data_IF_225078864696
#
_entry.id   IF_225078864696
#
_cell.length_a   1.000
_cell.length_b   1.000
_cell.length_c   1.000
_cell.angle_alpha   90.00
_cell.angle_beta   90.00
_cell.angle_gamma   90.00
#
_symmetry.space_group_name_H-M   'P 1'
#
loop_
_entity.id
_entity.type
_entity.pdbx_description
1 polymer ?
#
# COMPACT_ATOMS: atom_id res chain seq x y z
N UNK A 1 8.86 23.97 15.36
CA UNK A 1 8.68 23.28 15.18
C UNK A 1 9.53 22.29 14.45
N UNK A 2 10.48 21.38 14.83
CA UNK A 2 10.82 19.94 13.82
C UNK A 2 10.34 19.53 12.80
N UNK A 3 10.43 18.86 11.91
CA UNK A 3 9.38 17.89 11.38
C UNK A 3 9.00 17.13 11.89
N UNK A 4 10.13 16.28 12.21
CA UNK A 4 9.31 15.02 13.89
C UNK A 4 8.53 15.64 14.27
N UNK A 5 8.46 17.15 15.23
CA UNK A 5 7.38 17.03 15.68
C UNK A 5 5.83 17.64 15.51
N UNK A 6 6.31 17.82 14.07
CA UNK A 6 4.97 18.18 13.33
C UNK A 6 4.55 16.68 12.95
N UNK A 7 4.48 16.20 12.53
CA UNK A 7 4.01 14.49 12.92
C UNK A 7 3.79 13.46 13.95
N UNK A 8 4.52 13.78 14.87
CA UNK A 8 3.67 13.53 16.23
C UNK A 8 2.73 14.82 16.45
N UNK A 9 2.86 15.96 16.98
CA UNK A 9 1.69 16.45 16.68
C UNK A 9 0.44 16.02 16.34
N UNK A 10 0.56 16.16 14.75
CA UNK A 10 -0.71 15.93 13.81
C UNK A 10 -1.12 14.07 14.42
N UNK A 11 -0.23 13.66 14.17
CA UNK A 11 -0.85 12.15 15.56
C UNK A 11 -1.59 11.94 16.57
N UNK A 12 -1.14 13.22 17.34
CA UNK A 12 -1.83 13.43 18.78
C UNK A 12 -2.90 14.50 18.34
N UNK A 13 -3.52 14.57 16.93
CA UNK A 13 -4.13 15.70 16.18
C UNK A 13 -3.91 17.55 16.66
N UNK A 14 -3.26 17.60 17.23
CA UNK A 14 -2.80 19.30 17.59
C UNK A 14 -2.88 19.82 16.50
N UNK A 15 -3.17 21.17 16.58
CA UNK A 15 -2.65 22.26 15.48
C UNK A 15 -1.30 22.16 15.43
N UNK A 16 -1.19 21.97 14.00
CA UNK A 16 0.03 22.16 13.11
C UNK A 16 0.12 23.70 12.82
N UNK A 17 1.47 24.09 13.04
CA UNK A 17 1.90 25.49 12.17
C UNK A 17 1.68 25.17 10.42
N UNK A 18 1.78 24.04 9.93
CA UNK A 18 1.71 23.68 8.76
C UNK A 18 1.26 21.86 8.44
N UNK A 19 0.85 21.83 7.15
CA UNK A 19 0.39 20.32 7.16
C UNK A 19 1.81 19.44 7.34
N UNK A 20 2.05 18.37 7.88
CA UNK A 20 3.60 17.45 7.85
C UNK A 20 3.42 16.53 6.16
N UNK A 21 4.69 16.27 5.84
CA UNK A 21 4.84 15.71 4.56
C UNK A 21 5.57 14.32 4.78
N UNK A 22 4.75 13.11 4.29
CA UNK A 22 5.24 12.30 4.61
C UNK A 22 5.27 11.50 3.01
N UNK A 23 6.30 11.16 2.43
CA UNK A 23 6.31 10.86 1.11
C UNK A 23 6.26 9.33 0.58
N UNK A 24 6.15 8.65 1.89
CA UNK A 24 6.21 6.81 1.52
C UNK A 24 7.54 6.72 0.50
N UNK A 25 8.24 6.75 0.39
CA UNK A 25 9.26 6.45 -0.94
C UNK A 25 10.26 4.89 -1.08
N UNK A 26 9.76 4.60 -0.56
CA UNK A 26 9.64 2.97 -0.21
C UNK A 26 11.43 2.39 -1.11
N UNK A 27 11.22 2.14 -2.62
CA UNK A 27 12.33 1.50 -3.30
C UNK A 27 12.59 2.64 -4.18
N UNK A 28 11.58 4.17 -4.19
CA UNK A 28 11.73 4.65 -5.75
C UNK A 28 13.29 5.45 -4.52
N UNK A 29 13.71 5.64 -3.69
CA UNK A 29 14.96 5.78 -3.30
C UNK A 29 15.73 5.72 -3.99
N UNK A 30 16.44 3.97 -4.04
CA UNK A 30 16.57 4.00 -4.95
C UNK A 30 17.39 4.26 -6.44
N UNK A 31 16.60 4.98 -7.10
CA UNK A 31 16.22 5.49 -8.29
C UNK A 31 17.26 7.05 -8.10
N UNK A 32 17.29 7.82 -6.90
CA UNK A 32 18.13 8.73 -6.62
C UNK A 32 19.46 8.46 -7.23
N UNK A 33 20.05 7.71 -6.71
CA UNK A 33 21.30 7.31 -6.92
C UNK A 33 21.91 5.68 -8.19
N UNK A 34 20.83 5.68 -9.20
CA UNK A 34 20.81 4.66 -10.14
C UNK A 34 20.66 2.94 -9.79
N UNK A 35 20.56 2.83 -8.67
CA UNK A 35 20.30 1.49 -7.72
C UNK A 35 19.19 0.88 -7.68
N UNK A 36 19.30 -0.02 -8.40
CA UNK A 36 17.74 -0.88 -8.55
C UNK A 36 17.12 -1.87 -7.19
N UNK A 37 15.86 -1.96 -6.96
CA UNK A 37 15.10 -2.21 -5.67
C UNK A 37 16.04 -3.93 -4.99
N UNK A 38 16.34 -4.01 -5.29
CA UNK A 38 17.12 -5.53 -4.83
C UNK A 38 18.25 -5.45 -4.22
N UNK A 39 18.93 -4.84 -5.16
CA UNK A 39 20.03 -4.18 -4.58
C UNK A 39 20.30 -3.34 -3.50
N UNK A 40 19.22 -2.47 -3.26
CA UNK A 40 18.78 -1.42 -2.18
C UNK A 40 18.17 -2.24 -1.20
N UNK A 41 17.39 -2.84 -1.14
CA UNK A 41 16.41 -3.79 0.33
C UNK A 41 17.92 -5.11 0.28
N UNK A 42 18.70 -5.26 -0.01
CA UNK A 42 19.63 -5.91 0.63
C UNK A 42 20.82 -5.11 0.95
N UNK A 43 21.06 -4.05 0.67
CA UNK A 43 22.18 -3.45 1.75
C UNK A 43 22.23 -2.45 2.79
N UNK A 44 21.99 -2.36 3.53
CA UNK A 44 22.13 -1.32 4.63
C UNK A 44 22.44 -0.29 4.38
N UNK A 45 24.05 -0.24 4.34
CA UNK A 45 24.76 0.97 2.97
C UNK A 45 23.86 1.59 2.05
N UNK A 46 23.27 1.24 1.25
CA UNK A 46 22.29 1.28 0.37
C UNK A 46 21.23 2.27 0.88
N UNK A 47 20.82 1.72 2.00
CA UNK A 47 18.98 1.94 2.66
C UNK A 47 19.52 3.21 3.21
N UNK A 48 20.49 3.41 3.95
CA UNK A 48 21.26 4.48 4.49
C UNK A 48 21.35 6.22 3.47
N UNK A 49 22.42 5.61 2.50
CA UNK A 49 22.67 6.34 1.53
C UNK A 49 21.99 6.79 0.67
N UNK A 50 20.61 6.01 0.30
CA UNK A 50 19.87 6.57 -0.65
C UNK A 50 18.76 7.32 -0.07
N UNK A 51 18.61 6.96 2.03
CA UNK A 51 17.47 7.55 2.76
C UNK A 51 17.78 8.67 2.55
N UNK A 52 19.33 9.14 3.23
CA UNK A 52 20.10 10.34 3.48
C UNK A 52 19.57 11.35 2.30
N UNK A 53 19.75 11.24 0.72
CA UNK A 53 19.34 11.21 -0.47
C UNK A 53 18.01 11.99 -0.76
N UNK A 54 17.03 11.20 -0.17
CA UNK A 54 15.48 10.91 -0.48
C UNK A 54 15.37 12.21 0.57
N UNK A 55 16.06 12.37 2.33
CA UNK A 55 15.68 13.15 3.18
C UNK A 55 16.07 14.61 2.70
N UNK A 56 17.28 14.62 1.65
CA UNK A 56 17.94 15.92 1.53
C UNK A 56 17.39 16.41 0.22
N UNK A 57 16.37 15.84 -0.48
CA UNK A 57 16.00 16.39 -1.72
C UNK A 57 14.36 16.80 -1.60
N UNK A 58 13.96 15.93 -0.82
CA UNK A 58 12.30 15.84 -0.44
C UNK A 58 12.16 16.04 1.08
N UNK A 59 12.83 16.91 1.84
CA UNK A 59 12.60 17.36 2.97
C UNK A 59 11.34 17.12 3.74
N UNK A 60 11.26 15.74 3.97
CA UNK A 60 10.15 15.03 4.87
C UNK A 60 9.98 15.36 6.21
N UNK A 61 9.31 15.72 6.39
CA UNK A 61 8.77 15.56 8.05
C UNK A 61 8.90 14.19 8.83
N UNK A 62 8.48 13.34 7.63
CA UNK A 62 8.19 12.04 8.49
C UNK A 62 9.04 10.91 6.92
N UNK A 63 9.63 9.65 7.47
CA UNK A 63 10.20 8.85 6.48
C UNK A 63 10.20 7.19 6.97
N UNK A 64 9.94 6.86 5.87
CA UNK A 64 10.55 5.43 6.03
C UNK A 64 11.40 5.05 5.74
N UNK A 65 11.84 3.88 6.78
CA UNK A 65 13.30 3.75 6.54
C UNK A 65 12.97 2.68 5.17
N UNK A 66 12.36 1.68 5.04
CA UNK A 66 11.66 0.40 3.83
C UNK A 66 10.50 0.39 3.57
N UNK A 67 10.30 0.36 2.92
CA UNK A 67 8.59 -0.39 2.47
C UNK A 67 8.70 -2.06 1.32
N UNK A 68 8.10 -2.58 2.03
CA UNK A 68 8.79 -3.71 2.07
C UNK A 68 7.66 -5.12 3.09
N UNK A 69 6.64 -5.71 2.70
CA UNK A 69 5.61 -6.36 3.25
C UNK A 69 6.17 -7.85 3.17
N UNK A 70 7.16 -8.20 2.45
CA UNK A 70 7.53 -9.46 2.40
C UNK A 70 9.40 -10.13 3.30
N UNK A 71 9.14 -8.97 4.46
CA UNK A 71 10.33 -9.25 5.41
C UNK A 71 9.90 -10.79 6.09
N UNK A 72 8.73 -10.08 6.77
CA UNK A 72 8.40 -10.81 7.91
C UNK A 72 7.83 -12.84 6.95
N UNK A 73 7.17 -12.52 5.92
CA UNK A 73 6.68 -14.14 5.25
C UNK A 73 8.18 -14.91 4.86
N UNK A 74 8.91 -13.70 3.85
CA UNK A 74 10.38 -14.46 3.86
C UNK A 74 10.83 -15.37 4.99
N UNK A 75 11.22 -14.74 6.59
CA UNK A 75 11.49 -15.14 7.30
C UNK A 75 10.37 -16.46 7.87
N UNK A 76 9.36 -16.48 7.60
CA UNK A 76 8.40 -17.86 7.69
C UNK A 76 8.42 -18.81 7.03
N UNK A 77 9.10 -18.69 6.05
CA UNK A 77 9.89 -19.60 4.87
C UNK A 77 8.44 -19.53 3.31
N UNK A 78 7.81 -18.24 3.17
CA UNK A 78 7.77 -17.70 1.48
C UNK A 78 8.61 -17.61 0.76
N UNK A 79 8.90 -18.27 -0.02
CA UNK A 79 9.92 -18.04 -1.44
C UNK A 79 9.34 -16.55 -1.78
N UNK A 80 10.21 -15.53 -2.26
CA UNK A 80 10.24 -14.56 -3.22
C UNK A 80 10.33 -14.47 -4.59
N UNK A 81 9.53 -13.82 -5.45
CA UNK A 81 9.87 -13.52 -6.82
C UNK A 81 10.62 -12.09 -6.79
N UNK A 82 11.49 -11.49 -7.16
CA UNK A 82 12.15 -10.49 -7.14
C UNK A 82 11.89 -9.68 -8.32
N UNK A 83 11.30 -8.66 -8.45
CA UNK A 83 12.00 -7.64 -9.92
C UNK A 83 12.51 -7.09 -9.66
N UNK A 84 12.92 -5.94 -10.53
CA UNK A 84 14.09 -5.28 -10.81
C UNK A 84 13.70 -3.27 -9.88
N UNK A 85 13.08 -3.09 -9.99
CA UNK A 85 12.43 -1.71 -9.73
C UNK A 85 11.04 -1.97 -9.11
N UNK A 86 11.28 -2.69 -8.09
CA UNK A 86 10.05 -3.47 -7.27
C UNK A 86 10.30 -3.57 -5.80
N UNK A 87 9.84 -3.64 -5.19
CA UNK A 87 9.85 -4.55 -3.61
C UNK A 87 8.98 -5.81 -4.06
N UNK A 88 9.72 -7.42 -3.68
CA UNK A 88 9.60 -8.66 -3.96
C UNK A 88 8.32 -9.07 -4.00
N UNK A 89 7.38 -10.39 -4.53
CA UNK A 89 6.12 -10.68 -4.52
C UNK A 89 6.71 -12.20 -3.97
N UNK A 90 5.42 -12.27 -2.80
CA UNK A 90 5.56 -14.24 -2.25
C UNK A 90 5.00 -14.79 -3.97
N UNK A 91 5.86 -16.09 -3.73
CA UNK A 91 5.74 -17.06 -4.46
C UNK A 91 5.36 -18.08 -4.44
N UNK A 92 5.63 -18.69 -2.79
CA UNK A 92 4.95 -19.68 -2.18
C UNK A 92 4.18 -19.32 -0.97
N UNK A 93 3.39 -20.71 -0.46
CA UNK A 93 2.68 -20.10 0.57
C UNK A 93 3.42 -21.61 1.64
N UNK A 94 3.61 -21.21 2.58
CA UNK A 94 3.79 -22.54 3.47
C UNK A 94 3.01 -23.17 4.32
N UNK A 95 1.82 -23.01 4.04
CA UNK A 95 0.53 -23.43 4.69
C UNK A 95 -0.61 -23.55 3.51
N UNK A 96 -0.07 -23.39 2.10
CA UNK A 96 -1.33 -23.40 1.42
C UNK A 96 -1.46 -24.90 0.94
N UNK A 97 -0.92 -26.23 1.88
CA UNK A 97 -1.60 -27.87 1.72
C UNK A 97 -2.62 -27.82 3.04
N UNK A 98 -2.87 -26.79 4.11
CA UNK A 98 -3.27 -27.08 5.17
C UNK A 98 -3.04 -26.22 6.57
N UNK A 99 -3.30 -26.57 7.35
CA UNK A 99 -2.47 -25.36 8.76
C UNK A 99 -1.26 -26.37 9.63
N UNK A 100 -1.58 -27.39 9.48
CA UNK A 100 -0.59 -29.09 10.31
C UNK A 100 0.72 -28.11 10.56
N UNK A 101 1.22 -27.44 9.51
CA UNK A 101 2.38 -26.97 9.70
C UNK A 101 2.66 -25.54 10.55
N UNK A 102 1.76 -24.62 10.88
CA UNK A 102 1.60 -23.49 11.62
C UNK A 102 2.30 -24.01 12.95
N UNK A 103 2.01 -25.13 13.97
CA UNK A 103 3.48 -24.97 14.98
C UNK A 103 4.59 -24.97 14.16
N UNK A 104 5.06 -25.63 13.31
CA UNK A 104 6.47 -25.75 13.01
C UNK A 104 7.29 -24.43 12.16
N UNK A 105 6.27 -23.41 12.55
CA UNK A 105 6.88 -21.86 12.26
C UNK A 105 7.33 -21.13 13.94
N UNK A 106 8.30 -20.35 13.39
CA UNK A 106 8.66 -19.76 14.97
C UNK A 106 8.71 -18.13 14.55
N UNK A 107 8.56 -17.23 15.94
CA UNK A 107 8.27 -16.19 15.42
C UNK A 107 9.58 -15.39 15.32
N UNK A 108 9.71 -14.43 14.35
CA UNK A 108 11.58 -13.89 13.97
C UNK A 108 12.42 -13.59 15.03
N UNK A 109 13.50 -14.04 14.85
CA UNK A 109 14.49 -13.33 15.79
C UNK A 109 15.24 -11.90 14.99
N UNK A 110 15.75 -11.21 15.48
CA UNK A 110 16.95 -9.99 15.26
C UNK A 110 17.70 -10.50 14.48
N UNK A 111 17.92 -11.65 13.81
CA UNK A 111 19.18 -12.63 13.56
C UNK A 111 19.03 -12.52 12.08
N UNK A 112 17.42 -12.98 11.82
CA UNK A 112 16.76 -13.98 10.92
C UNK A 112 16.86 -13.08 9.33
N UNK A 113 16.59 -13.58 8.71
CA UNK A 113 16.24 -12.90 6.93
C UNK A 113 17.02 -11.82 6.67
N UNK A 114 16.48 -10.86 6.70
CA UNK A 114 17.10 -9.30 6.25
C UNK A 114 16.61 -8.75 7.73
N UNK A 115 16.07 -9.25 8.59
CA UNK A 115 15.90 -7.98 9.81
C UNK A 115 17.36 -7.15 10.13
N UNK A 116 18.98 -8.13 10.12
CA UNK A 116 20.11 -7.62 10.69
C UNK A 116 20.10 -5.98 9.79
N UNK A 117 20.13 -6.19 8.46
CA UNK A 117 20.20 -5.24 7.54
C UNK A 117 19.14 -3.92 7.56
N UNK A 118 17.58 -4.29 8.09
CA UNK A 118 17.07 -3.50 8.17
C UNK A 118 17.15 -2.61 9.17
N UNK A 119 17.73 -3.29 10.49
CA UNK A 119 17.88 -3.06 11.73
C UNK A 119 19.14 -1.90 11.73
N UNK A 120 20.20 -2.51 11.26
CA UNK A 120 21.26 -1.33 10.86
C UNK A 120 21.09 -0.25 10.13
N UNK A 121 20.31 -0.25 9.53
CA UNK A 121 19.37 1.17 8.68
C UNK A 121 18.88 1.40 8.96
N UNK A 122 18.08 1.45 10.22
CA UNK A 122 17.67 2.45 11.54
C UNK A 122 18.15 2.61 12.17
N UNK A 123 19.10 2.37 12.70
CA UNK A 123 19.83 2.82 13.57
C UNK A 123 20.32 4.08 13.35
N UNK A 124 21.19 3.46 11.59
CA UNK A 124 21.85 4.39 11.02
C UNK A 124 21.53 5.92 10.80
N UNK A 125 20.18 5.71 10.16
CA UNK A 125 19.58 6.81 9.80
C UNK A 125 18.38 7.75 11.61
N UNK A 126 18.62 6.81 12.27
CA UNK A 126 18.15 7.94 13.78
C UNK A 126 18.53 8.02 14.05
N UNK A 127 20.40 7.97 14.16
CA UNK A 127 21.55 8.94 14.61
C UNK A 127 21.25 10.08 13.40
N UNK A 128 21.32 10.16 12.04
CA UNK A 128 21.60 10.95 11.09
C UNK A 128 20.83 11.85 10.63
N UNK A 129 19.31 11.77 10.70
CA UNK A 129 18.18 12.61 10.49
C UNK A 129 17.12 12.54 11.54
N UNK A 130 17.10 11.69 12.65
CA UNK A 130 15.99 11.25 13.63
C UNK A 130 15.78 12.37 14.33
N UNK A 131 16.87 13.29 13.93
CA UNK A 131 16.19 14.92 15.42
C UNK A 131 15.48 15.85 14.85
N UNK A 132 15.30 15.91 13.33
CA UNK A 132 14.64 16.53 12.54
C UNK A 132 13.30 15.68 11.89
N UNK A 133 13.52 14.70 11.37
CA UNK A 133 12.28 14.06 10.43
C UNK A 133 11.97 12.64 11.51
N UNK A 134 10.73 12.21 11.90
CA UNK A 134 9.98 11.07 11.93
C UNK A 134 10.25 9.52 11.45
N UNK A 135 10.89 8.74 11.99
CA UNK A 135 11.21 7.92 11.12
C UNK A 135 10.35 6.82 11.29
N UNK A 136 9.42 6.35 10.20
CA UNK A 136 8.48 5.17 10.46
C UNK A 136 9.36 3.88 9.92
N UNK A 137 9.16 2.67 11.06
CA UNK A 137 9.25 1.23 10.67
C UNK A 137 7.72 0.66 9.96
N UNK A 138 7.94 -0.04 9.39
CA UNK A 138 6.87 -0.80 8.19
C UNK A 138 6.54 -2.52 8.57
N UNK A 139 5.89 -2.68 9.49
CA UNK A 139 5.54 -4.47 9.48
C UNK A 139 4.68 -4.49 8.61
N UNK A 140 4.15 -5.66 8.35
CA UNK A 140 3.16 -6.08 7.81
C UNK A 140 2.07 -6.39 8.69
N UNK A 141 0.51 -6.26 8.48
CA UNK A 141 -0.34 -6.49 9.03
C UNK A 141 -0.87 -7.87 9.39
N UNK A 142 -1.33 -8.01 10.35
CA UNK A 142 -1.63 -9.96 10.16
C UNK A 142 -2.61 -10.41 9.76
N UNK A 143 -3.65 -10.04 8.70
CA UNK A 143 -4.34 -10.39 7.61
C UNK A 143 -3.36 -10.90 6.56
N UNK A 144 -2.61 -9.79 5.90
CA UNK A 144 -1.74 -9.37 4.98
C UNK A 144 -0.68 -10.81 5.37
N UNK A 145 -0.17 -10.90 6.40
CA UNK A 145 0.65 -11.78 6.98
C UNK A 145 0.18 -13.35 6.61
N UNK A 146 -0.96 -13.40 7.19
CA UNK A 146 -2.04 -14.57 7.17
C UNK A 146 -2.22 -15.16 5.56
N UNK A 147 -2.54 -14.41 4.87
CA UNK A 147 -2.43 -14.49 3.31
C UNK A 147 -1.42 -15.33 3.15
N UNK A 148 -0.12 -14.20 3.02
CA UNK A 148 0.88 -14.85 2.89
C UNK A 148 1.47 -16.22 2.94
N UNK A 149 0.68 -16.52 3.91
CA UNK A 149 1.44 -18.04 4.94
C UNK A 149 -0.05 -19.13 4.04
N UNK A 150 -0.65 -18.88 3.87
CA UNK A 150 -2.07 -19.23 3.45
C UNK A 150 -2.40 -19.93 2.12
N UNK A 151 -1.75 -18.62 1.29
CA UNK A 151 -2.79 -18.09 0.18
C UNK A 151 -4.13 -17.86 0.22
N UNK A 152 -4.59 -17.39 -1.38
CA UNK A 152 -5.59 -16.99 -1.12
C UNK A 152 -6.98 -17.83 -0.74
N UNK A 153 -6.41 -19.32 -0.30
CA UNK A 153 -7.56 -19.94 0.57
C UNK A 153 -8.47 -19.71 1.90
N UNK A 154 -7.50 -18.54 2.33
CA UNK A 154 -7.76 -17.84 3.49
C UNK A 154 -9.03 -17.48 3.74
N UNK A 155 -9.37 -16.63 2.42
CA UNK A 155 -11.27 -16.29 2.44
C UNK A 155 -12.06 -17.33 2.34
N UNK A 156 -11.69 -18.46 1.83
CA UNK A 156 -12.51 -19.34 2.15
C UNK A 156 -12.90 -19.95 3.09
N UNK A 157 -11.67 -20.06 3.99
CA UNK A 157 -11.30 -20.68 5.65
C UNK A 157 -11.81 -19.89 6.34
N UNK A 158 -12.04 -18.62 6.22
CA UNK A 158 -12.84 -17.65 6.77
C UNK A 158 -14.34 -18.21 7.15
N UNK A 159 -15.08 -18.73 6.12
CA UNK A 159 -15.95 -19.61 6.38
C UNK A 159 -15.97 -21.20 6.87
N UNK A 160 -15.47 -21.90 6.11
CA UNK A 160 -15.21 -23.33 6.55
C UNK A 160 -14.21 -24.04 7.50
N UNK A 161 -13.31 -22.94 8.30
CA UNK A 161 -12.28 -23.41 8.94
C UNK A 161 -11.96 -21.97 10.11
N UNK A 162 -13.01 -20.97 10.62
CA UNK A 162 -13.04 -19.45 10.94
C UNK A 162 -11.95 -19.96 12.38
N UNK A 163 -12.08 -21.19 13.31
CA UNK A 163 -10.99 -21.64 14.42
C UNK A 163 -9.71 -21.20 13.74
N UNK A 164 -9.63 -22.51 12.74
CA UNK A 164 -8.15 -22.69 12.45
C UNK A 164 -7.35 -21.11 11.63
N UNK A 165 -8.46 -20.05 11.13
CA UNK A 165 -7.91 -18.59 10.72
C UNK A 165 -7.57 -18.02 12.07
N UNK A 166 -8.34 -18.15 12.93
CA UNK A 166 -8.21 -17.25 14.10
C UNK A 166 -6.99 -17.69 14.88
N UNK A 167 -6.69 -19.06 14.95
CA UNK A 167 -5.34 -19.57 15.54
C UNK A 167 -4.17 -18.75 14.68
N UNK A 168 -4.28 -18.92 13.32
CA UNK A 168 -3.09 -18.40 11.83
C UNK A 168 -3.01 -16.78 12.62
N UNK A 169 -4.34 -15.89 12.76
CA UNK A 169 -4.37 -14.78 13.36
C UNK A 169 -3.24 -14.69 14.26
N UNK A 170 -3.57 -15.29 15.84
CA UNK A 170 -2.93 -15.32 16.72
C UNK A 170 -1.33 -15.07 16.63
N UNK A 171 -0.66 -16.47 15.68
CA UNK A 171 0.22 -16.35 15.26
C UNK A 171 0.77 -14.89 14.73
N UNK A 172 0.04 -14.59 13.88
CA UNK A 172 0.75 -13.27 12.59
C UNK A 172 0.50 -12.25 13.62
N UNK A 173 -0.34 -11.96 14.29
CA UNK A 173 -0.25 -10.72 15.45
C UNK A 173 0.91 -10.78 15.99
N UNK A 174 1.51 -11.99 16.91
CA UNK A 174 2.66 -12.03 17.67
C UNK A 174 3.87 -11.97 16.72
N UNK A 175 4.03 -11.99 15.28
CA UNK A 175 4.93 -11.81 14.28
C UNK A 175 5.01 -10.59 14.74
N UNK A 176 3.82 -9.24 14.26
CA UNK A 176 4.25 -8.25 14.03
C UNK A 176 4.09 -7.63 15.33
N UNK A 177 3.68 -8.10 16.58
CA UNK A 177 4.62 -7.35 17.64
C UNK A 177 5.56 -7.36 17.68
N UNK A 178 6.46 -8.71 17.56
CA UNK A 178 7.74 -9.20 17.70
C UNK A 178 8.71 -7.80 17.15
N UNK A 179 8.45 -8.18 15.77
CA UNK A 179 8.99 -7.38 14.57
C UNK A 179 9.22 -5.57 14.80
N UNK A 180 8.06 -5.36 15.29
CA UNK A 180 7.62 -3.34 16.05
C UNK A 180 8.61 -3.63 16.64
N UNK A 181 8.40 -4.39 17.77
CA UNK A 181 9.58 -4.25 18.96
C UNK A 181 10.72 -4.16 18.65
N UNK A 182 11.20 -4.85 17.92
CA UNK A 182 12.73 -4.27 16.90
C UNK A 182 13.12 -3.40 16.38
N UNK A 183 12.01 -2.66 15.87
CA UNK A 183 11.94 -1.19 15.34
C UNK A 183 11.85 -0.19 16.07
N UNK A 184 11.16 -0.40 17.17
CA UNK A 184 10.84 0.71 17.97
C UNK A 184 12.42 0.52 19.43
N UNK A 185 12.89 -0.49 19.31
CA UNK A 185 14.13 -0.60 19.91
C UNK A 185 15.45 -0.18 19.28
N UNK A 186 15.07 -0.29 17.35
CA UNK A 186 16.38 0.57 16.69
C UNK A 186 15.63 1.99 16.63
N UNK A 187 14.72 2.89 17.45
CA UNK A 187 14.59 3.94 17.20
C UNK A 187 13.83 4.52 16.45
N UNK A 188 12.57 3.57 16.21
CA UNK A 188 11.30 4.40 14.73
C UNK A 188 10.66 4.78 15.75
N UNK A 189 9.93 5.85 14.83
CA UNK A 189 9.52 7.05 16.05
C UNK A 189 7.87 6.95 16.06
N UNK A 190 7.43 6.03 14.93
CA UNK A 190 5.70 5.77 14.59
C UNK A 190 6.12 4.39 13.69
N UNK A 191 5.33 3.24 13.76
CA UNK A 191 5.31 1.95 13.46
C UNK A 191 3.81 2.22 13.10
N UNK A 192 3.87 2.33 11.33
CA UNK A 192 3.33 1.89 10.11
C UNK A 192 2.79 0.97 9.94
N UNK A 193 1.46 -0.16 10.49
CA UNK A 193 0.87 -1.54 10.15
C UNK A 193 0.37 -1.40 9.11
N UNK A 194 0.79 -1.96 7.97
CA UNK A 194 0.26 -2.36 6.69
C UNK A 194 -0.28 -3.66 6.28
N UNK A 195 -1.77 -3.27 5.83
CA UNK A 195 -2.32 -4.57 6.02
C UNK A 195 -3.32 -4.64 4.91
N UNK A 196 -2.80 -4.12 3.38
CA UNK A 196 -3.46 -4.31 2.37
C UNK A 196 -4.52 -4.69 2.09
N UNK A 197 -4.38 -6.07 2.40
CA UNK A 197 -5.69 -7.24 2.42
C UNK A 197 -7.04 -7.20 2.80
N UNK A 198 -6.88 -5.93 4.33
CA UNK A 198 -8.10 -5.35 4.48
C UNK A 198 -9.07 -5.50 4.07
N UNK A 199 -8.74 -4.24 2.73
CA UNK A 199 -9.50 -3.91 1.85
C UNK A 199 -10.33 -4.65 1.05
N UNK A 200 -10.30 -6.02 1.03
CA UNK A 200 -10.75 -7.06 0.39
C UNK A 200 -11.97 -7.88 1.02
N UNK A 201 -11.83 -7.77 2.47
CA UNK A 201 -12.99 -7.78 2.90
C UNK A 201 -14.29 -7.29 3.86
N UNK A 202 -14.91 -7.98 4.43
CA UNK A 202 -16.25 -6.55 4.87
C UNK A 202 -16.03 -6.25 6.06
N UNK A 203 -16.13 -5.03 7.23
CA UNK A 203 -16.61 -4.62 8.04
C UNK A 203 -16.51 -6.17 8.92
N UNK A 204 -17.59 -6.80 8.55
CA UNK A 204 -18.01 -8.16 10.06
C UNK A 204 -16.90 -8.71 9.69
N UNK A 205 -16.07 -9.30 8.75
CA UNK A 205 -15.15 -10.15 9.13
C UNK A 205 -14.03 -9.60 9.16
N UNK A 206 -14.03 -7.96 8.88
CA UNK A 206 -12.95 -7.23 9.92
C UNK A 206 -13.03 -7.42 11.24
N UNK A 207 -14.55 -7.22 11.93
CA UNK A 207 -14.71 -7.41 13.41
C UNK A 207 -13.86 -8.83 13.87
N UNK A 208 -14.39 -9.87 13.06
CA UNK A 208 -14.59 -11.30 13.77
C UNK A 208 -12.85 -11.88 13.35
N UNK A 209 -12.32 -11.62 12.56
CA UNK A 209 -11.15 -11.89 12.37
C UNK A 209 -10.11 -10.87 12.21
N UNK A 210 -9.89 -9.70 12.68
CA UNK A 210 -8.99 -8.61 12.48
C UNK A 210 -8.88 -7.25 14.02
N UNK A 211 -9.85 -6.96 14.35
CA UNK A 211 -10.20 -6.31 15.12
C UNK A 211 -9.18 -6.38 16.26
N UNK A 212 -9.76 -8.01 16.68
CA UNK A 212 -8.71 -8.20 18.03
C UNK A 212 -7.52 -8.11 18.20
N UNK A 213 -6.38 -8.87 17.42
CA UNK A 213 -5.47 -8.22 16.56
C UNK A 213 -5.16 -7.26 16.53
N UNK A 214 -5.75 -6.10 15.19
CA UNK A 214 -4.86 -4.93 15.62
C UNK A 214 -5.49 -4.02 16.72
N UNK A 215 -6.17 -4.19 17.78
CA UNK A 215 -6.28 -3.65 19.10
C UNK A 215 -5.37 -3.77 19.75
N UNK A 216 -4.67 -5.19 19.64
CA UNK A 216 -3.22 -5.57 20.28
C UNK A 216 -2.42 -4.94 20.52
N UNK A 217 -1.80 -5.20 18.66
CA UNK A 217 -1.34 -4.61 18.17
C UNK A 217 -0.89 -2.95 18.32
N UNK A 218 -1.39 -2.36 18.54
CA UNK A 218 -1.58 -0.91 18.36
C UNK A 218 -1.59 -0.70 20.25
N UNK A 219 -2.05 -1.55 21.09
CA UNK A 219 -2.27 -1.08 22.32
C UNK A 219 -0.58 -1.68 23.18
N UNK A 220 -0.17 -2.68 21.97
CA UNK A 220 1.06 -2.97 22.47
C UNK A 220 2.39 -1.75 21.61
N UNK A 221 2.42 -1.26 20.65
CA UNK A 221 3.14 0.03 20.13
C UNK A 221 3.08 0.81 21.07
N UNK A 222 1.67 1.21 21.76
CA UNK A 222 1.20 2.65 22.54
C UNK A 222 2.19 2.03 23.90
N UNK A 223 1.85 0.97 24.82
CA UNK A 223 2.50 0.44 26.07
C UNK A 223 4.60 0.59 25.96
N UNK A 224 4.66 0.93 24.35
CA UNK A 224 6.43 1.17 24.35
C UNK A 224 6.67 2.52 24.12
N UNK A 225 5.58 3.46 23.76
CA UNK A 225 5.76 4.93 23.58
C UNK A 225 6.04 5.08 22.59
N UNK A 226 5.62 4.20 21.37
CA UNK A 226 6.03 4.61 19.70
C UNK A 226 4.20 5.16 19.80
N UNK A 227 4.64 5.55 18.14
CA UNK A 227 3.27 6.26 17.61
C UNK A 227 2.56 4.59 16.29
N UNK A 228 1.40 4.71 16.25
CA UNK A 228 1.06 3.62 15.56
C UNK A 228 0.30 4.09 13.90
N UNK A 229 0.63 3.89 12.76
CA UNK A 229 -0.16 3.97 11.56
C UNK A 229 -1.18 2.63 11.21
N UNK A 230 -2.30 2.75 11.09
CA UNK A 230 -3.15 1.59 10.52
C UNK A 230 -3.02 2.30 8.47
N UNK A 231 -1.99 1.59 8.12
CA UNK A 231 -1.84 1.50 6.88
C UNK A 231 -2.81 0.65 5.65
N UNK A 232 -3.59 1.20 4.86
CA UNK A 232 -4.52 -0.11 4.19
C UNK A 232 -4.66 0.38 2.55
N UNK A 233 -3.80 -0.30 2.02
CA UNK A 233 -3.80 0.18 0.53
C UNK A 233 -5.18 -0.74 0.04
N UNK A 234 -5.59 0.19 -1.04
CA UNK A 234 -6.97 0.01 -1.96
C UNK A 234 -8.00 0.33 -1.21
N UNK A 235 -9.27 -0.42 -2.03
CA UNK A 235 -10.68 0.50 -1.31
C UNK A 235 -10.96 0.04 0.12
N UNK A 236 -10.65 1.02 1.39
CA UNK A 236 -10.30 0.81 2.56
C UNK A 236 -12.05 1.06 3.00
N UNK A 237 -12.61 2.20 1.88
CA UNK A 237 -14.36 3.08 2.69
C UNK A 237 -14.88 1.39 3.25
N UNK A 238 -15.16 0.33 2.99
CA UNK A 238 -16.01 -0.31 3.64
C UNK A 238 -15.62 -0.83 5.20
N UNK A 239 -14.32 -0.35 5.64
CA UNK A 239 -13.76 -0.99 6.52
C UNK A 239 -12.85 0.27 7.31
N UNK A 240 -13.15 1.24 7.03
CA UNK A 240 -12.65 2.27 7.45
C UNK A 240 -13.12 2.77 9.11
N UNK A 241 -14.73 2.86 9.36
CA UNK A 241 -14.63 2.89 10.64
C UNK A 241 -14.37 1.94 11.56
N UNK A 242 -14.27 0.59 11.45
CA UNK A 242 -14.32 -0.63 11.99
C UNK A 242 -12.42 -0.47 12.43
N UNK A 243 -11.53 0.50 11.52
CA UNK A 243 -10.17 -0.09 11.36
C UNK A 243 -9.53 1.37 12.41
N UNK A 244 -10.55 2.35 12.51
CA UNK A 244 -10.13 3.31 13.76
C UNK A 244 -11.19 2.86 14.92
N UNK A 245 -12.12 2.00 14.88
CA UNK A 245 -12.71 1.57 16.39
C UNK A 245 -11.15 1.24 16.85
N UNK A 246 -10.04 0.39 16.25
CA UNK A 246 -8.69 -0.46 16.45
C UNK A 246 -8.00 0.50 17.79
N UNK A 247 -8.45 1.67 17.50
CA UNK A 247 -7.64 3.05 18.09
C UNK A 247 -5.71 3.09 17.55
N UNK A 248 -5.88 3.30 16.25
CA UNK A 248 -4.12 3.22 16.01
C UNK A 248 -4.43 4.94 16.14
N UNK A 249 -3.09 5.85 16.21
CA UNK A 249 -2.65 7.19 16.70
C UNK A 249 -3.61 7.80 15.26
N UNK A 250 -3.22 6.90 13.95
CA UNK A 250 -3.53 7.68 12.81
C UNK A 250 -3.79 6.51 11.63
N UNK A 251 -4.57 7.00 11.09
CA UNK A 251 -4.94 5.86 9.57
C UNK A 251 -4.57 6.19 8.09
N UNK A 252 -4.27 5.71 7.34
CA UNK A 252 -3.61 6.20 5.83
C UNK A 252 -4.07 5.49 4.95
N UNK A 253 -4.64 6.49 4.42
CA UNK A 253 -5.95 5.57 3.24
C UNK A 253 -4.91 5.87 2.01
N UNK A 254 -5.72 4.86 1.12
CA UNK A 254 -5.45 4.94 -0.97
C UNK A 254 -6.02 6.03 -1.20
N UNK A 255 -5.56 5.88 -2.61
CA UNK A 255 -6.17 6.74 -3.74
C UNK A 255 -7.78 6.67 -4.48
N UNK A 256 -7.67 4.96 -3.77
CA UNK A 256 -9.35 4.88 -4.10
C UNK A 256 -10.82 5.10 -2.74
N UNK A 257 -9.65 5.99 -1.74
CA UNK A 257 -11.14 6.32 -0.49
C UNK A 257 -11.29 7.76 -0.48
N UNK A 258 -12.06 8.42 -0.65
CA UNK A 258 -12.58 9.31 -0.13
C UNK A 258 -12.05 10.17 0.87
N UNK A 259 -11.16 11.43 0.76
CA UNK A 259 -10.14 11.52 2.23
C UNK A 259 -11.10 12.25 2.97
N UNK A 260 -12.67 13.05 2.21
CA UNK A 260 -13.32 13.41 3.35
C UNK A 260 -13.92 12.68 3.98
N UNK A 261 -14.54 11.79 3.23
CA UNK A 261 -15.16 10.61 4.21
C UNK A 261 -14.22 10.19 5.68
N UNK A 262 -12.95 9.77 4.63
CA UNK A 262 -11.97 9.24 6.14
C UNK A 262 -11.26 10.22 7.12
N UNK A 263 -11.79 11.84 6.86
CA UNK A 263 -11.40 12.48 7.53
C UNK A 263 -12.86 13.06 8.71
N UNK A 264 -14.00 12.75 8.09
CA UNK A 264 -15.08 12.49 8.94
C UNK A 264 -14.99 10.88 9.83
N UNK A 265 -14.92 10.11 9.47
CA UNK A 265 -14.34 8.77 10.66
C UNK A 265 -13.15 9.02 11.77
N UNK A 266 -12.03 9.64 11.06
CA UNK A 266 -10.77 10.26 12.10
C UNK A 266 -11.45 11.49 13.12
N UNK A 267 -11.78 11.98 12.72
CA UNK A 267 -12.78 13.41 13.94
C UNK A 267 -13.54 12.36 15.02
N UNK A 268 -14.73 11.51 14.39
CA UNK A 268 -15.33 10.70 15.29
C UNK A 268 -14.75 10.06 16.31
N UNK A 269 -13.58 9.08 15.87
CA UNK A 269 -12.91 8.73 16.50
C UNK A 269 -11.39 8.98 17.12
N UNK A 270 -11.01 10.38 17.00
CA UNK A 270 -10.12 11.06 17.67
C UNK A 270 -8.86 10.58 17.27
N UNK A 271 -8.52 9.85 16.07
CA UNK A 271 -7.37 9.49 15.24
C UNK A 271 -7.06 9.74 14.77
N UNK A 272 -5.85 10.13 14.03
CA UNK A 272 -5.14 11.30 13.14
C UNK A 272 -5.24 10.19 11.25
N UNK A 273 -5.51 10.96 10.16
CA UNK A 273 -5.74 10.63 8.94
C UNK A 273 -4.40 11.24 7.81
N UNK A 274 -4.53 9.89 6.80
CA UNK A 274 -3.74 10.79 6.01
C UNK A 274 -3.29 10.02 4.52
N UNK A 275 -2.79 10.47 3.34
CA UNK A 275 -2.95 10.06 2.76
C UNK A 275 -3.35 11.29 1.19
N UNK A 276 -3.99 11.15 0.18
CA UNK A 276 -4.07 9.82 -0.60
C UNK A 276 -3.24 10.54 -1.94
N UNK A 277 -2.22 11.45 -2.11
CA UNK A 277 -2.07 11.92 -3.41
C UNK A 277 -2.21 10.86 -4.80
N UNK A 278 -2.19 11.11 -5.82
CA UNK A 278 -2.57 9.80 -6.98
C UNK A 278 -1.47 9.22 -7.27
N UNK A 279 -0.89 8.03 -7.27
CA UNK A 279 0.16 7.56 -7.16
C UNK A 279 0.32 7.87 -8.92
N UNK A 280 -0.11 6.94 -9.88
CA UNK A 280 -0.09 7.42 -10.95
C UNK A 280 -0.24 7.94 -11.80
N UNK A 281 -1.10 8.64 -11.82
CA UNK A 281 -1.84 9.77 -12.64
C UNK A 281 -1.42 11.17 -12.26
N UNK A 282 -0.97 11.00 -10.75
CA UNK A 282 -0.35 12.53 -10.80
C UNK A 282 0.66 12.23 -10.56
N UNK A 283 1.75 11.43 -9.47
CA UNK A 283 2.84 11.22 -9.17
C UNK A 283 3.57 10.58 -10.28
N UNK A 284 3.65 9.63 -10.91
CA UNK A 284 4.20 9.43 -11.64
C UNK A 284 4.26 9.62 -13.06
N UNK A 285 3.14 9.87 -13.74
CA UNK A 285 2.82 10.25 -15.25
C UNK A 285 2.07 11.87 -15.27
N UNK A 286 2.17 12.24 -14.12
CA UNK A 286 1.51 14.01 -13.86
C UNK A 286 2.94 14.82 -14.12
N UNK A 287 2.61 15.96 -14.22
CA UNK A 287 3.87 17.07 -14.42
C UNK A 287 4.24 17.57 -12.52
N UNK A 288 5.24 18.14 -12.51
CA UNK A 288 5.31 19.03 -11.21
C UNK A 288 4.14 19.84 -11.13
N UNK A 289 3.78 20.86 -11.83
CA UNK A 289 2.47 21.63 -11.65
C UNK A 289 0.90 20.49 -11.36
N UNK A 290 0.71 19.42 -12.01
CA UNK A 290 0.04 18.54 -11.19
C UNK A 290 -0.21 18.09 -9.63
N UNK A 291 1.22 17.75 -9.26
CA UNK A 291 1.63 17.44 -7.83
C UNK A 291 1.76 18.60 -7.04
N UNK A 292 1.91 19.52 -7.21
CA UNK A 292 1.75 20.91 -6.60
C UNK A 292 0.13 21.07 -6.36
N UNK A 293 -0.48 21.20 -7.67
CA UNK A 293 -1.76 21.16 -7.45
C UNK A 293 -2.44 19.77 -6.42
N UNK A 294 -1.96 18.50 -6.80
CA UNK A 294 -3.14 17.61 -5.99
C UNK A 294 -1.89 18.06 -4.59
N UNK A 295 -1.55 18.21 -4.01
CA UNK A 295 -0.80 18.54 -2.60
C UNK A 295 -1.72 19.83 -2.06
N UNK A 296 -1.70 21.19 -2.63
CA UNK A 296 -2.58 22.44 -2.86
C UNK A 296 -4.14 22.09 -2.62
N UNK A 297 -4.85 21.25 -3.37
CA UNK A 297 -6.42 20.74 -2.98
C UNK A 297 -6.42 19.86 -1.76
N UNK A 298 -5.58 19.12 -0.95
CA UNK A 298 -5.47 18.01 0.02
C UNK A 298 -5.42 19.30 0.78
N UNK A 299 -4.27 20.13 0.87
CA UNK A 299 -3.67 20.61 1.96
C UNK A 299 -5.40 21.54 2.32
N UNK A 300 -5.45 22.61 1.36
CA UNK A 300 -7.06 23.47 1.77
C UNK A 300 -8.30 22.49 2.03
N UNK A 301 -8.74 21.97 1.22
CA UNK A 301 -9.82 20.95 1.77
C UNK A 301 -9.77 20.62 3.03
N UNK A 302 -8.54 19.71 3.75
CA UNK A 302 -8.54 18.58 4.91
C UNK A 302 -7.71 19.21 5.56
N UNK A 303 -6.72 20.32 5.48
CA UNK A 303 -6.35 21.08 6.54
C UNK A 303 -6.81 20.73 8.19
N UNK A 304 -5.99 20.62 9.14
CA UNK A 304 -6.91 20.81 10.58
C UNK A 304 -5.84 19.59 11.61
N UNK A 305 -6.69 19.84 12.38
CA UNK A 305 -6.58 18.73 13.37
C UNK A 305 -6.37 17.47 12.26
N UNK A 306 -4.97 16.84 12.71
CA UNK A 306 -4.96 15.23 12.79
C UNK A 306 -4.47 15.11 11.09
N UNK A 307 -4.00 15.98 10.01
CA UNK A 307 -4.08 15.59 8.60
C UNK A 307 -2.70 16.10 8.47
N UNK A 308 -1.83 13.99 7.96
CA UNK A 308 -0.81 14.20 7.81
C UNK A 308 -0.51 14.10 5.96
N UNK A 309 -0.22 14.74 4.85
CA UNK A 309 -0.25 14.59 3.52
C UNK A 309 0.55 13.97 2.88
N UNK A 310 0.30 13.02 2.05
CA UNK A 310 0.47 11.41 1.97
C UNK A 310 0.48 11.31 0.23
N UNK A 311 0.99 10.32 0.05
CA UNK A 311 0.81 9.04 -1.09
C UNK A 311 -0.14 8.22 -0.75
N UNK A 312 -1.31 7.78 -2.19
CA UNK A 312 -2.12 6.97 -1.20
C UNK A 312 -1.27 5.67 -1.03
N UNK A 313 -0.34 4.99 -1.36
CA UNK A 313 0.78 3.58 -1.34
C UNK A 313 1.86 4.26 -1.41
N UNK A 314 2.85 3.08 -1.23
CA UNK A 314 4.53 3.52 -1.78
C UNK A 314 4.54 3.75 -3.09
N UNK A 315 5.47 4.81 -3.24
CA UNK A 315 5.87 5.49 -4.55
C UNK A 315 6.09 4.51 -5.73
N UNK A 316 5.87 4.41 -6.75
CA UNK A 316 6.47 3.66 -7.97
C UNK A 316 7.89 4.44 -8.35
N UNK A 317 8.95 3.03 -8.35
CA UNK A 317 10.09 3.03 -8.48
C UNK A 317 10.88 4.46 -9.51
N UNK A 318 9.57 4.44 -10.50
CA UNK A 318 10.07 5.68 -11.59
C UNK A 318 9.73 6.77 -11.40
N UNK A 319 8.97 7.39 -10.32
CA UNK A 319 8.30 8.55 -10.14
C UNK A 319 9.43 9.23 -10.34
N UNK A 320 9.06 10.32 -11.41
CA UNK A 320 10.13 11.92 -11.40
C UNK A 320 10.73 12.26 -10.25
N UNK A 321 11.93 12.73 -9.90
CA UNK A 321 12.34 13.25 -8.56
C UNK A 321 12.06 14.44 -8.58
N UNK A 322 11.32 15.39 -9.44
CA UNK A 322 11.13 16.19 -9.60
C UNK A 322 9.68 16.52 -9.40
N UNK A 323 8.90 15.39 -9.64
CA UNK A 323 7.14 15.70 -9.00
C UNK A 323 7.38 15.58 -7.32
N UNK A 324 8.53 14.55 -7.06
CA UNK A 324 7.84 14.86 -5.51
C UNK A 324 8.56 15.83 -4.68
N UNK A 325 9.16 16.89 -5.34
CA UNK A 325 10.19 17.93 -4.83
C UNK A 325 9.12 18.93 -5.32
N UNK A 326 7.89 18.64 -5.97
CA UNK A 326 7.43 19.62 -6.47
C UNK A 326 6.21 19.63 -5.06
N UNK A 327 6.06 18.67 -4.48
CA UNK A 327 4.78 18.51 -3.94
C UNK A 327 5.37 19.11 -2.09
N UNK A 328 6.85 18.75 -2.34
CA UNK A 328 7.67 19.44 -0.78
C UNK A 328 7.16 20.94 -0.95
N UNK A 329 8.28 21.36 -2.22
CA UNK A 329 7.32 23.31 -2.20
C UNK A 329 6.38 23.45 -1.96
N UNK A 330 5.19 22.80 -2.54
CA UNK A 330 3.70 22.97 -1.75
C UNK A 330 3.48 23.26 -0.59
N UNK A 331 3.94 21.86 0.30
CA UNK A 331 3.90 21.99 1.69
C UNK A 331 4.67 23.47 2.15
N UNK A 332 5.81 23.53 2.07
CA UNK A 332 6.70 24.69 2.84
C UNK A 332 6.26 26.30 2.30
N UNK A 333 5.66 26.72 1.01
CA UNK A 333 5.77 27.48 0.23
C UNK A 333 4.04 27.59 -0.70
N UNK A 334 3.22 27.61 -0.45
CA UNK A 334 1.79 27.08 -0.64
C UNK A 334 1.42 28.41 -1.86
N UNK A 335 1.70 29.70 -1.21
CA UNK A 335 1.69 30.79 -2.48
C UNK A 335 1.96 30.60 -3.66
N UNK A 336 3.72 30.00 -3.55
CA UNK A 336 4.36 30.05 -4.56
C UNK A 336 3.84 29.19 -5.36
N UNK A 337 3.70 27.85 -4.85
CA UNK A 337 3.40 26.69 -5.59
C UNK A 337 1.56 27.09 -6.64
N UNK A 338 0.98 28.00 -5.88
CA UNK A 338 -0.17 28.38 -6.52
C UNK A 338 0.24 29.25 -7.91
N UNK A 339 1.01 30.13 -7.58
CA UNK A 339 1.17 30.84 -8.96
C UNK A 339 2.23 30.18 -10.02
N UNK A 340 2.71 28.76 -9.35
CA UNK A 340 3.43 27.98 -10.06
C UNK A 340 3.01 27.30 -11.15
N UNK A 341 1.37 26.36 -10.60
CA UNK A 341 0.34 26.00 -10.89
C UNK A 341 -0.45 26.93 -11.97
N UNK A 342 -0.69 27.96 -11.38
CA UNK A 342 -1.63 29.00 -12.89
C UNK A 342 -0.87 29.05 -13.93
N UNK A 343 0.58 29.53 -14.02
CA UNK A 343 1.35 29.37 -15.11
C UNK A 343 2.04 28.39 -15.90
N UNK A 344 1.73 27.07 -15.30
CA UNK A 344 2.53 25.92 -16.12
C UNK A 344 1.30 24.66 -15.92
N UNK A 345 -0.24 25.00 -15.31
CA UNK A 345 -0.82 24.55 -16.06
C UNK A 345 -1.32 23.75 -17.57
N UNK A 346 -0.89 22.69 -17.83
CA UNK A 346 -0.79 22.12 -19.39
C UNK A 346 -2.26 20.90 -19.41
N UNK A 347 -3.18 21.00 -19.81
CA UNK A 347 -3.85 20.15 -20.02
C UNK A 347 -3.48 18.52 -20.65
N UNK A 348 -3.82 17.54 -20.09
CA UNK A 348 -3.40 16.40 -20.06
C UNK A 348 -3.17 15.57 -21.06
N UNK A 349 -1.97 15.70 -21.94
CA UNK A 349 -1.81 15.07 -23.02
C UNK A 349 -2.16 13.79 -23.43
N UNK A 350 -2.91 13.34 -21.88
CA UNK A 350 -3.51 11.41 -22.26
C UNK A 350 -4.75 11.45 -22.89
N UNK A 351 -5.69 12.17 -22.92
CA UNK A 351 -6.37 12.42 -23.63
C UNK A 351 -6.55 12.23 -25.39
N UNK A 352 -4.92 12.40 -25.79
CA UNK A 352 -4.32 12.21 -27.65
C UNK A 352 -4.37 11.11 -27.67
N UNK A 353 -3.89 10.20 -26.48
CA UNK A 353 -3.45 8.79 -26.68
C UNK A 353 -4.39 8.14 -27.12
N UNK A 354 -4.44 7.38 -28.65
CA UNK A 354 -5.10 6.65 -29.19
C UNK A 354 -4.83 4.79 -28.39
N UNK A 355 -5.74 4.55 -28.21
CA UNK A 355 -6.10 2.75 -27.58
C UNK A 355 -7.00 2.18 -28.07
N UNK A 356 -6.69 0.87 -28.88
CA UNK A 356 -7.51 0.06 -29.16
C UNK A 356 -8.16 -0.76 -28.38
N UNK A 357 -9.38 -0.30 -28.44
CA UNK A 357 -10.45 -1.42 -28.20
C UNK A 357 -11.07 -2.29 -29.02
N UNK A 358 -11.35 -3.93 -27.83
CA UNK A 358 -11.52 -4.68 -28.77
C UNK A 358 -13.53 -4.80 -29.11
N UNK A 359 -13.56 -4.89 -29.90
CA UNK A 359 -14.78 -5.26 -30.27
C UNK A 359 -15.65 -6.34 -29.39
N UNK A 360 -16.00 -6.24 -28.22
CA UNK A 360 -16.22 -7.15 -27.53
C UNK A 360 -17.56 -8.39 -28.01
N UNK A 361 -18.25 -7.51 -28.34
CA UNK A 361 -19.52 -8.06 -28.82
C UNK A 361 -19.18 -9.02 -30.11
N UNK A 362 -18.05 -9.19 -30.58
CA UNK A 362 -17.99 -9.96 -31.73
C UNK A 362 -16.26 -11.14 -31.33
N UNK A 363 -16.08 -11.08 -30.63
CA UNK A 363 -15.32 -12.33 -29.56
C UNK A 363 -15.78 -13.38 -29.61
N UNK A 364 -14.94 -14.59 -30.33
CA UNK A 364 -14.95 -16.18 -30.12
C UNK A 364 -14.75 -16.54 -28.92
N UNK A 365 -14.74 -15.90 -27.92
CA UNK A 365 -14.58 -16.13 -26.64
C UNK A 365 -14.39 -15.25 -25.83
N UNK A 366 -14.13 -15.36 -24.12
CA UNK A 366 -14.12 -14.62 -22.77
C UNK A 366 -12.57 -14.05 -23.16
N UNK A 367 -12.51 -12.09 -23.12
CA UNK A 367 -11.71 -11.59 -23.01
C UNK A 367 -11.37 -11.45 -21.33
N UNK A 368 -10.57 -11.48 -20.63
CA UNK A 368 -10.35 -11.34 -19.31
C UNK A 368 -9.62 -10.40 -19.63
N UNK A 369 -9.52 -9.09 -19.01
CA UNK A 369 -8.37 -7.86 -18.91
C UNK A 369 -8.51 -7.28 -17.58
N UNK A 370 -7.83 -7.87 -16.49
CA UNK A 370 -6.88 -7.24 -15.54
C UNK A 370 -6.59 -6.05 -15.26
N UNK A 371 -6.60 -4.80 -15.17
CA UNK A 371 -6.60 -3.48 -14.73
C UNK A 371 -5.88 -3.20 -12.94
N UNK A 372 -4.75 -3.30 -12.90
CA UNK A 372 -3.46 -2.97 -12.02
C UNK A 372 -2.96 -2.04 -11.68
N UNK A 373 -2.40 -1.40 -10.43
CA UNK A 373 -1.19 -0.79 -10.75
C UNK A 373 0.07 -1.24 -10.87
N UNK A 374 0.53 -2.61 -10.34
CA UNK A 374 1.62 -3.60 -10.81
C UNK A 374 1.33 -4.57 -10.40
N UNK A 375 1.01 -6.05 -10.39
CA UNK A 375 0.90 -6.90 -9.83
C UNK A 375 2.26 -7.51 -9.17
N UNK A 376 3.44 -7.04 -9.65
CA UNK A 376 4.36 -7.34 -8.83
C UNK A 376 5.08 -6.57 -7.88
N UNK A 377 3.79 -5.55 -7.67
CA UNK A 377 4.62 -4.97 -6.18
C UNK A 377 3.52 -4.77 -5.44
N UNK A 378 2.01 -4.29 -5.65
CA UNK A 378 0.84 -4.31 -5.18
C UNK A 378 0.33 -5.70 -4.90
N UNK A 379 -0.18 -5.89 -3.22
CA UNK A 379 -0.67 -7.51 -3.08
C UNK A 379 -2.03 -7.76 -3.67
N UNK A 380 -3.22 -7.04 -3.46
CA UNK A 380 -4.49 -7.11 -4.01
C UNK A 380 -4.08 -7.55 -5.57
N UNK A 381 -3.35 -6.11 -6.13
CA UNK A 381 -3.30 -6.40 -7.81
C UNK A 381 -2.68 -7.93 -7.91
N UNK A 382 -1.82 -8.51 -7.49
CA UNK A 382 -0.92 -9.56 -7.37
C UNK A 382 -2.02 -10.42 -7.11
N UNK A 383 -2.94 -11.23 -5.71
CA UNK A 383 -3.78 -12.23 -6.02
C UNK A 383 -5.05 -12.07 -6.74
N UNK A 384 -5.25 -10.75 -7.49
CA UNK A 384 -5.96 -10.85 -8.47
C UNK A 384 -5.61 -11.26 -9.49
N UNK A 385 -4.76 -11.07 -10.12
CA UNK A 385 -3.93 -11.61 -11.35
C UNK A 385 -3.99 -13.02 -10.72
N UNK A 386 -3.36 -13.60 -9.90
CA UNK A 386 -3.11 -15.25 -9.18
C UNK A 386 -3.87 -15.74 -9.38
N UNK A 387 -5.69 -15.14 -8.91
CA UNK A 387 -6.75 -15.70 -8.95
C UNK A 387 -7.32 -15.96 -10.77
N UNK A 388 -7.17 -14.79 -11.61
CA UNK A 388 -7.29 -15.03 -13.33
C UNK A 388 -6.45 -15.90 -13.68
N UNK A 389 -5.12 -16.18 -13.19
CA UNK A 389 -4.50 -17.64 -14.19
C UNK A 389 -4.79 -18.54 -13.75
N UNK A 390 -5.36 -18.87 -12.32
CA UNK A 390 -5.94 -20.33 -11.68
C UNK A 390 -7.30 -20.60 -12.40
N UNK A 391 -8.30 -19.29 -12.91
CA UNK A 391 -9.91 -19.59 -13.06
C UNK A 391 -9.71 -19.86 -14.58
N UNK A 392 -8.63 -19.52 -15.45
CA UNK A 392 -8.03 -19.82 -16.76
C UNK A 392 -7.58 -20.91 -17.32
N UNK A 393 -7.18 -21.59 -16.59
CA UNK A 393 -6.70 -23.17 -16.53
C UNK A 393 -7.72 -23.43 -16.73
N UNK A 394 -9.21 -23.34 -16.25
CA UNK A 394 -10.57 -24.32 -16.07
C UNK A 394 -10.97 -24.27 -17.85
N UNK A 395 -10.57 -23.14 -18.36
CA UNK A 395 -11.46 -22.83 -19.64
C UNK A 395 -10.45 -22.53 -20.83
N UNK A 396 -9.46 -23.93 -21.30
CA UNK A 396 -8.17 -23.93 -22.13
C UNK A 396 -9.16 -23.64 -23.59
N UNK A 397 -8.60 -22.92 -24.16
CA UNK A 397 -8.81 -22.77 -25.50
C UNK A 397 -10.08 -21.61 -25.53
N UNK A 398 -10.75 -20.99 -24.42
CA UNK A 398 -12.46 -20.68 -24.29
C UNK A 398 -11.71 -18.99 -23.80
N UNK A 399 -10.78 -18.96 -22.87
CA UNK A 399 -10.61 -18.04 -22.22
C UNK A 399 -9.31 -17.07 -22.74
N UNK A 400 -8.88 -15.74 -22.82
CA UNK A 400 -7.90 -15.61 -23.26
C UNK A 400 -7.58 -14.28 -22.10
N UNK A 401 -7.03 -13.81 -20.91
CA UNK A 401 -6.76 -12.73 -20.31
C UNK A 401 -5.15 -12.31 -20.20
N UNK A 402 -5.31 -10.60 -20.03
CA UNK A 402 -3.92 -9.78 -19.84
C UNK A 402 -3.83 -8.89 -18.77
N UNK A 403 -2.57 -9.09 -18.37
CA UNK A 403 -2.87 -7.70 -16.94
C UNK A 403 -2.63 -6.24 -17.80
N UNK A 404 -3.18 -5.13 -17.43
CA UNK A 404 -2.86 -4.09 -18.09
C UNK A 404 -2.78 -3.10 -16.76
N UNK A 405 -1.16 -2.63 -16.59
CA UNK A 405 -0.60 -2.21 -15.49
C UNK A 405 -0.87 -0.26 -16.03
N UNK A 406 -1.39 0.15 -15.00
CA UNK A 406 -1.77 1.67 -15.15
C UNK A 406 -0.83 2.58 -15.03
N UNK A 407 0.43 1.78 -14.70
CA UNK A 407 1.67 2.54 -14.31
C UNK A 407 2.28 3.07 -15.96
N UNK A 408 1.18 2.44 -17.49
CA UNK A 408 1.48 3.04 -18.28
C UNK A 408 0.27 4.24 -19.14
N UNK A 409 0.83 5.22 -19.62
CA UNK A 409 -0.23 5.81 -20.13
C UNK A 409 -1.51 5.33 -20.83
N UNK A 410 -1.54 4.61 -21.83
CA UNK A 410 -2.40 3.80 -22.46
C UNK A 410 -3.37 2.94 -21.90
N UNK A 411 -2.79 2.27 -20.72
CA UNK A 411 -4.05 1.84 -20.00
C UNK A 411 -4.56 2.18 -18.85
N UNK A 412 -4.20 3.79 -18.84
CA UNK A 412 -4.64 4.84 -17.78
C UNK A 412 -6.25 5.12 -18.97
N UNK A 413 -5.53 5.54 -20.32
CA UNK A 413 -6.96 5.68 -21.36
C UNK A 413 -7.80 4.55 -21.56
N UNK A 414 -7.21 3.30 -21.33
CA UNK A 414 -7.88 2.03 -21.46
C UNK A 414 -9.10 1.75 -20.09
N UNK A 415 -8.53 2.33 -19.50
CA UNK A 415 -9.23 2.14 -17.70
C UNK A 415 -10.53 3.43 -18.30
N UNK A 416 -9.77 4.29 -18.31
CA UNK A 416 -10.83 5.70 -18.32
C UNK A 416 -12.27 4.80 -19.77
N UNK A 417 -11.57 4.52 -20.49
CA UNK A 417 -12.73 4.16 -21.46
C UNK A 417 -13.44 2.54 -21.24
N UNK A 418 -13.16 2.06 -20.29
CA UNK A 418 -13.73 1.18 -20.02
C UNK A 418 -14.36 0.90 -18.52
N UNK A 419 -14.72 2.76 -18.13
CA UNK A 419 -15.32 2.91 -17.32
C UNK A 419 -14.91 2.57 -15.93
N UNK A 420 -13.71 2.22 -15.91
CA UNK A 420 -12.87 1.38 -14.39
C UNK A 420 -12.65 2.81 -14.01
N UNK A 421 -13.35 2.80 -12.82
CA UNK A 421 -12.93 3.97 -11.41
C UNK A 421 -11.64 3.27 -10.02
N UNK A 422 -11.55 2.40 -10.02
CA UNK A 422 -11.02 2.29 -8.68
C UNK A 422 -10.04 0.72 -9.38
N UNK A 423 -9.21 0.24 -9.06
CA UNK A 423 -8.06 -0.90 -9.34
C UNK A 423 -7.88 -1.32 -7.87
N UNK A 424 -7.43 -2.80 -7.66
CA UNK A 424 -7.47 -3.41 -9.08
C UNK A 424 -8.73 -4.25 -9.32
N UNK A 425 -9.29 -3.99 -10.88
CA UNK A 425 -10.34 -4.44 -11.02
C UNK A 425 -10.39 -5.32 -12.54
N UNK A 426 -11.32 -6.78 -12.58
CA UNK A 426 -11.01 -7.54 -13.58
C UNK A 426 -12.26 -7.08 -14.35
N UNK A 427 -12.31 -6.61 -15.72
CA UNK A 427 -13.25 -7.00 -16.91
C UNK A 427 -13.01 -8.23 -17.79
N UNK A 428 -14.79 -8.37 -17.88
CA UNK A 428 -15.19 -9.36 -18.63
C UNK A 428 -15.75 -8.97 -19.80
N UNK A 429 -15.35 -8.88 -20.89
CA UNK A 429 -15.71 -8.89 -22.24
C UNK A 429 -16.14 -7.40 -22.28
N UNK A 430 -14.88 -6.45 -21.66
CA UNK A 430 -15.41 -5.18 -21.75
C UNK A 430 -16.26 -4.12 -20.66
N UNK A 431 -16.94 -5.21 -20.01
CA UNK A 431 -17.44 -5.21 -18.56
C UNK A 431 -16.90 -5.20 -17.01
N UNK A 432 -16.41 -3.99 -16.49
CA UNK A 432 -16.19 -4.18 -15.16
C UNK A 432 -17.07 -5.19 -14.46
N UNK A 433 -16.03 -5.95 -13.74
CA UNK A 433 -17.15 -7.20 -13.26
C UNK A 433 -16.67 -7.40 -11.90
N UNK A 434 -15.46 -7.60 -11.43
CA UNK A 434 -14.99 -7.56 -10.34
C UNK A 434 -14.46 -6.35 -9.55
N UNK A 435 -14.66 -5.06 -8.98
CA UNK A 435 -13.78 -4.16 -9.18
C UNK A 435 -13.66 -4.11 -7.27
N UNK A 436 -12.27 -3.64 -7.21
CA UNK A 436 -11.70 -3.74 -5.90
C UNK A 436 -11.79 -4.91 -4.92
N UNK A 437 -11.86 -5.95 -5.37
CA UNK A 437 -12.63 -7.48 -4.76
C UNK A 437 -12.45 -8.53 -5.73
N UNK A 438 -11.34 -9.29 -4.89
CA UNK A 438 -10.77 -10.72 -5.24
C UNK A 438 -11.71 -11.58 -4.93
N UNK A 439 -12.44 -12.24 -6.92
CA UNK A 439 -13.14 -13.35 -6.39
C UNK A 439 -12.82 -14.47 -5.96
N UNK A 440 -13.53 -15.41 -5.31
CA UNK A 440 -13.06 -16.87 -5.23
C UNK A 440 -13.17 -17.28 -6.60
N UNK A 441 -12.58 -18.54 -6.57
CA UNK A 441 -12.76 -19.96 -8.06
C UNK A 441 -14.00 -19.99 -8.33
N UNK A 442 -14.71 -20.47 -7.59
CA UNK A 442 -16.11 -20.64 -7.92
C UNK A 442 -16.87 -19.58 -8.33
N UNK A 443 -17.04 -17.98 -7.75
CA UNK A 443 -17.84 -17.05 -8.21
C UNK A 443 -17.02 -16.43 -9.55
N UNK A 444 -16.07 -16.72 -9.69
CA UNK A 444 -15.38 -16.11 -10.75
C UNK A 444 -15.75 -17.48 -12.11
N UNK A 445 -15.58 -18.59 -11.72
CA UNK A 445 -15.98 -19.56 -12.75
C UNK A 445 -17.51 -18.94 -13.69
N UNK A 446 -18.66 -18.84 -12.37
CA UNK A 446 -19.67 -19.29 -12.74
C UNK A 446 -19.79 -17.45 -13.48
N UNK A 447 -19.17 -16.34 -13.31
CA UNK A 447 -19.15 -15.31 -14.14
C UNK A 447 -18.83 -15.24 -15.46
N UNK A 448 -17.31 -16.21 -16.01
CA UNK A 448 -17.15 -16.67 -17.34
C UNK A 448 -18.09 -17.73 -17.87
N UNK A 449 -18.73 -18.68 -17.08
CA UNK A 449 -19.65 -19.18 -17.53
C UNK A 449 -21.20 -18.78 -18.16
N UNK A 450 -21.57 -17.35 -17.46
CA UNK A 450 -22.74 -16.40 -17.93
C UNK A 450 -22.25 -15.89 -19.65
N UNK A 451 -21.03 -15.29 -19.84
CA UNK A 451 -20.59 -14.58 -20.53
C UNK A 451 -20.49 -16.08 -22.26
N UNK A 452 -20.32 -17.67 -21.78
CA UNK A 452 -19.92 -18.08 -22.59
C UNK A 452 -21.50 -18.75 -22.76
N UNK A 453 -22.54 -18.46 -22.30
CA UNK A 453 -23.70 -18.68 -22.71
C UNK A 453 -24.37 -17.94 -23.59
N UNK A 454 -23.66 -16.73 -22.84
CA UNK A 454 -24.43 -15.62 -24.08
C UNK A 454 -24.11 -15.10 -25.39
#
# INVERSE_FOLDING_TARGET
MTGRELVLAALQRQATPRVPWVPFTGVHIGSLKGVDAKQLLKSAELLVACGIEANQRYQPDGQPVIFDLQVEAEILGCELKWAKDAPPAVATHPLADGYEKLKDLSLPRPEDGRLPIILKAMRELKEKIGHNTALYGLVVGPFTLALHLRGTNLFLDMFDQPEAVKELMDFCCRVTEQVADYYIDAGMDVIAVVDPMISQISADHFQEFVSEAAVHIFDFIREKGAYSSFFVCGNATPVLEVMAQCKPDGISVDENVDLGYAKEIADRYQVSYGGNIPLTTVMLLGSPADNMQSALELIDAHSGSGFILSPGCDMPYNVPPENVSAVSLAVFDPDKARVFVQNNKKDSDIAEIEVEIPDYDSLSGVLIEVLTLDSATCPPCKYMVDATREVAKFFEGKVDWVEYKITEKENVVRMQRLGVTNIPTIVINGKPTFVSYIPDLATYKQEIEKVLKS
#
